data_IF_847924533202
#
_entry.id   IF_847924533202
#
_cell.length_a   1.000
_cell.length_b   1.000
_cell.length_c   1.000
_cell.angle_alpha   90.00
_cell.angle_beta   90.00
_cell.angle_gamma   90.00
#
_symmetry.space_group_name_H-M   'P 1'
#
loop_
_entity.id
_entity.type
_entity.pdbx_description
1 polymer ?
#
# COMPACT_ATOMS: atom_id res chain seq x y z
N UNK A 1 -18.22 6.04 -21.33
CA UNK A 1 -16.83 6.29 -20.94
C UNK A 1 -16.79 6.62 -19.39
N UNK A 2 -17.88 7.51 -18.28
CA UNK A 2 -17.02 7.42 -17.13
C UNK A 2 -16.81 6.70 -16.41
N UNK A 3 -17.75 5.06 -16.45
CA UNK A 3 -18.06 4.27 -15.66
C UNK A 3 -16.44 3.26 -15.45
N UNK A 4 -16.02 3.63 -16.81
CA UNK A 4 -14.50 2.57 -16.78
C UNK A 4 -13.16 3.85 -16.07
N UNK A 5 -13.74 4.94 -15.72
CA UNK A 5 -12.68 6.08 -15.47
C UNK A 5 -12.85 5.76 -13.87
N UNK A 6 -14.39 5.52 -13.43
CA UNK A 6 -14.13 5.22 -11.62
C UNK A 6 -13.71 3.91 -10.99
N UNK A 7 -14.31 3.06 -11.98
CA UNK A 7 -13.96 1.82 -12.16
C UNK A 7 -11.92 1.77 -11.65
N UNK A 8 -11.65 2.39 -12.45
CA UNK A 8 -10.12 2.70 -12.37
C UNK A 8 -9.53 3.31 -11.12
N UNK A 9 -10.53 4.52 -11.08
CA UNK A 9 -10.15 5.31 -9.81
C UNK A 9 -10.39 3.94 -8.44
N UNK A 10 -11.26 3.42 -8.20
CA UNK A 10 -11.63 2.36 -7.22
C UNK A 10 -10.53 1.70 -7.54
N UNK A 11 -10.21 1.26 -7.89
CA UNK A 11 -8.64 -0.13 -7.85
C UNK A 11 -7.71 0.89 -7.09
N UNK A 12 -7.43 2.23 -7.84
CA UNK A 12 -6.03 2.55 -6.97
C UNK A 12 -6.50 3.08 -5.78
N UNK A 13 -7.37 3.44 -4.89
CA UNK A 13 -8.22 3.64 -3.81
C UNK A 13 -8.18 2.22 -2.78
N UNK A 14 -8.33 1.22 -3.57
CA UNK A 14 -8.10 -0.09 -3.38
C UNK A 14 -6.55 -0.43 -2.81
N UNK A 15 -6.37 -0.37 -3.50
CA UNK A 15 -4.73 -0.80 -3.50
C UNK A 15 -3.82 -0.02 -2.81
N UNK A 16 -4.31 1.56 -2.46
CA UNK A 16 -3.33 2.32 -1.47
C UNK A 16 -4.06 1.70 -0.17
N UNK A 17 -5.49 1.55 -0.26
CA UNK A 17 -5.80 1.05 1.17
C UNK A 17 -4.65 0.12 1.69
N UNK A 18 -4.91 -1.14 0.74
CA UNK A 18 -4.01 -2.23 1.17
C UNK A 18 -2.58 -1.94 1.13
N UNK A 19 -1.91 -0.85 0.90
CA UNK A 19 -0.77 -0.54 0.72
C UNK A 19 -0.15 0.16 2.34
N UNK A 20 -1.33 0.78 2.80
CA UNK A 20 -1.29 1.50 3.90
C UNK A 20 -1.67 0.62 5.33
N UNK A 21 -2.34 -0.38 4.65
CA UNK A 21 -2.66 -1.67 5.85
C UNK A 21 -1.53 -2.61 6.12
N UNK A 22 -0.67 -2.84 5.27
CA UNK A 22 0.66 -3.55 5.05
C UNK A 22 2.00 -2.70 5.45
N UNK A 23 1.87 -1.12 5.06
CA UNK A 23 2.54 -0.36 6.39
C UNK A 23 2.37 -0.54 7.49
N UNK A 24 1.16 -0.38 8.17
CA UNK A 24 1.23 0.07 9.53
C UNK A 24 1.27 -1.52 10.09
N UNK A 25 0.67 -2.80 9.16
CA UNK A 25 0.89 -3.73 9.69
C UNK A 25 -0.58 -4.27 10.09
N UNK A 26 -1.78 -5.20 9.96
CA UNK A 26 -2.65 -5.83 9.89
C UNK A 26 -2.98 -5.89 11.32
N UNK A 27 -2.42 -6.51 12.32
CA UNK A 27 -2.92 -7.25 13.56
C UNK A 27 -2.36 -5.46 14.20
N UNK A 28 -1.81 -4.73 13.95
CA UNK A 28 -1.93 -3.34 14.38
C UNK A 28 -3.09 -2.36 14.28
N UNK A 29 -3.41 -2.78 13.27
CA UNK A 29 -5.12 -2.38 12.46
C UNK A 29 -6.14 -3.02 13.12
N UNK A 30 -5.99 -4.07 13.36
CA UNK A 30 -6.80 -4.79 14.26
C UNK A 30 -6.96 -4.36 15.94
N UNK A 31 -5.98 -4.09 16.72
CA UNK A 31 -5.99 -3.63 18.14
C UNK A 31 -6.84 -2.52 18.06
N UNK A 32 -5.95 -1.34 17.03
CA UNK A 32 -6.40 -0.13 17.08
C UNK A 32 -7.92 -0.08 16.46
N UNK A 33 -8.38 -0.63 16.11
CA UNK A 33 -10.32 -0.96 15.43
C UNK A 33 -10.87 -2.20 16.40
N UNK A 34 -10.15 -2.53 17.69
CA UNK A 34 -10.74 -3.04 18.86
C UNK A 34 -11.27 -4.91 17.72
N UNK A 35 -11.22 -4.52 16.61
CA UNK A 35 -11.68 -6.12 15.96
C UNK A 35 -10.60 -7.18 15.49
N UNK A 36 -11.06 -8.11 15.74
CA UNK A 36 -9.97 -9.47 15.50
C UNK A 36 -9.24 -9.75 13.80
N UNK A 37 -8.26 -9.70 14.12
CA UNK A 37 -6.96 -9.93 12.54
C UNK A 37 -7.79 -10.27 11.43
N UNK A 38 -8.65 -11.28 11.93
CA UNK A 38 -9.56 -12.09 10.44
C UNK A 38 -10.57 -11.20 9.91
N UNK A 39 -11.40 -10.51 10.63
CA UNK A 39 -12.14 -9.16 10.02
C UNK A 39 -11.74 -8.58 9.19
N UNK A 40 -10.30 -8.14 9.53
CA UNK A 40 -9.40 -7.35 8.27
C UNK A 40 -9.00 -8.27 7.14
N UNK A 41 -8.83 -9.31 7.22
CA UNK A 41 -8.83 -10.17 6.30
C UNK A 41 -9.92 -10.10 4.97
N UNK A 42 -10.62 -10.58 5.77
CA UNK A 42 -12.42 -10.68 5.63
C UNK A 42 -12.73 -9.31 4.80
N UNK A 43 -12.47 -7.94 4.97
CA UNK A 43 -12.94 -6.98 4.49
C UNK A 43 -12.04 -6.54 3.44
N UNK A 44 -10.68 -7.12 2.97
CA UNK A 44 -10.07 -6.68 2.03
C UNK A 44 -10.86 -7.61 0.21
N UNK A 45 -11.30 -8.70 1.12
CA UNK A 45 -12.22 -9.65 -0.08
C UNK A 45 -13.85 -9.21 -0.45
N UNK A 46 -14.26 -8.44 0.86
CA UNK A 46 -15.49 -7.81 0.36
C UNK A 46 -16.17 -6.29 0.59
N UNK A 47 -15.49 -5.52 2.03
CA UNK A 47 -15.88 -4.42 1.79
C UNK A 47 -15.02 -3.63 1.68
N UNK A 48 -13.89 -3.54 1.50
CA UNK A 48 -12.86 -2.14 0.85
C UNK A 48 -13.12 -2.19 -0.72
N UNK A 49 -13.11 -3.66 -1.33
CA UNK A 49 -13.62 -2.82 -2.58
C UNK A 49 -14.87 -2.22 -3.06
N UNK A 50 -15.81 -2.77 -2.24
CA UNK A 50 -17.05 -1.32 -2.05
C UNK A 50 -17.05 -0.42 -1.55
N UNK A 51 -16.35 -0.27 -0.58
CA UNK A 51 -15.84 1.35 -0.05
C UNK A 51 -15.31 2.10 -1.49
N UNK A 52 -13.81 1.50 -1.70
CA UNK A 52 -12.96 2.44 -2.50
C UNK A 52 -14.23 2.46 -3.82
N UNK A 53 -15.14 1.62 -4.61
CA UNK A 53 -16.12 2.09 -5.60
C UNK A 53 -16.67 3.31 -4.87
N UNK A 54 -17.52 3.36 -3.70
CA UNK A 54 -17.76 4.52 -2.94
C UNK A 54 -17.57 5.65 -3.41
N UNK A 55 -15.85 5.54 -2.52
CA UNK A 55 -15.40 6.85 -2.43
C UNK A 55 -14.79 7.01 -4.32
N UNK A 56 -14.45 6.28 -5.18
CA UNK A 56 -14.76 6.88 -6.46
C UNK A 56 -15.47 7.38 -7.12
N UNK A 57 -16.93 7.18 -6.63
CA UNK A 57 -18.35 7.93 -7.09
C UNK A 57 -18.39 9.23 -6.15
N UNK A 58 -18.13 9.04 -5.10
CA UNK A 58 -17.76 10.45 -4.94
C UNK A 58 -16.93 11.52 -4.53
N UNK A 59 -15.87 10.70 -5.72
CA UNK A 59 -14.80 11.94 -6.14
C UNK A 59 -14.00 12.16 -4.61
N UNK A 60 -14.05 11.44 -3.84
CA UNK A 60 -13.25 11.44 -2.71
C UNK A 60 -11.68 11.27 -3.09
N UNK A 61 -10.78 12.18 -2.91
CA UNK A 61 -9.16 12.00 -3.41
C UNK A 61 -8.63 11.13 -2.32
N UNK A 62 -7.91 10.61 -3.86
CA UNK A 62 -6.58 9.27 -3.61
C UNK A 62 -5.70 10.47 -4.11
N UNK A 63 -5.11 10.96 -2.89
CA UNK A 63 -3.87 11.91 -3.16
C UNK A 63 -2.63 11.15 -3.43
N UNK A 64 -2.18 10.82 -4.47
CA UNK A 64 -1.07 10.03 -4.98
C UNK A 64 0.28 10.14 -4.27
N UNK A 65 0.26 11.54 -3.95
CA UNK A 65 1.67 12.09 -3.61
C UNK A 65 2.45 10.81 -2.28
N UNK A 66 1.40 10.50 -1.15
CA UNK A 66 2.30 9.67 -0.33
C UNK A 66 3.12 8.18 -0.97
N UNK A 67 1.80 8.05 -2.19
CA UNK A 67 2.46 6.45 -2.61
C UNK A 67 3.55 6.80 -3.70
N UNK A 68 3.41 8.11 -4.33
CA UNK A 68 4.27 8.38 -5.00
C UNK A 68 5.94 8.74 -4.38
N UNK A 69 5.96 9.35 -3.12
CA UNK A 69 6.90 9.60 -2.17
C UNK A 69 7.49 8.01 -1.87
N UNK A 70 6.33 7.00 -1.07
CA UNK A 70 6.64 6.12 -1.14
C UNK A 70 7.72 4.88 -1.73
N UNK A 71 7.48 5.11 -2.92
CA UNK A 71 7.87 4.58 -4.06
C UNK A 71 9.50 4.74 -4.43
N UNK A 72 9.69 5.82 -4.21
CA UNK A 72 11.04 6.97 -3.82
C UNK A 72 11.90 6.44 -3.62
N UNK A 73 11.40 6.15 -2.29
CA UNK A 73 11.96 5.84 -0.92
C UNK A 73 12.47 4.08 -1.04
N UNK A 74 11.61 3.34 -1.64
CA UNK A 74 11.34 1.63 -1.87
C UNK A 74 13.02 1.87 -2.80
N UNK A 75 12.65 2.69 -3.81
CA UNK A 75 13.96 2.81 -5.20
C UNK A 75 14.95 3.08 -4.73
N UNK A 76 15.23 3.66 -3.91
CA UNK A 76 16.67 4.29 -3.38
C UNK A 76 17.15 3.36 -2.23
N UNK A 77 16.18 2.77 -1.59
CA UNK A 77 16.68 1.50 -0.78
C UNK A 77 16.90 0.52 -1.50
N UNK A 78 16.61 0.06 -2.65
CA UNK A 78 16.46 -1.30 -3.37
C UNK A 78 17.73 -1.21 -4.73
N UNK A 79 18.30 0.48 -4.94
CA UNK A 79 19.42 0.32 -5.17
C UNK A 79 20.60 0.32 -4.60
N UNK A 80 21.83 -0.70 -5.06
CA UNK A 80 22.62 -1.21 -4.74
C UNK A 80 24.03 -0.38 -4.06
N UNK A 81 23.68 0.84 -3.39
CA UNK A 81 25.10 1.51 -3.26
C UNK A 81 25.12 1.01 -2.15
N UNK A 82 24.55 0.43 -0.82
CA UNK A 82 24.83 -0.64 0.60
C UNK A 82 25.37 -1.71 0.44
N UNK A 83 26.20 -2.34 -0.96
CA UNK A 83 26.56 -3.80 -0.62
C UNK A 83 28.36 -3.85 -0.61
N UNK A 84 28.07 -3.97 0.92
CA UNK A 84 29.95 -4.08 1.30
C UNK A 84 30.43 -4.21 0.84
N UNK A 85 31.69 -3.77 0.38
CA UNK A 85 32.87 -4.00 -0.77
C UNK A 85 33.62 -5.25 0.55
N UNK A 86 33.08 -6.41 -0.16
CA UNK A 86 34.43 -7.52 0.13
C UNK A 86 34.75 -7.92 -0.94
N UNK A 87 36.17 -7.69 -0.56
CA UNK A 87 37.08 -8.70 -0.91
C UNK A 87 38.28 -7.69 -0.18
N UNK A 88 38.52 -8.61 0.79
CA UNK A 88 40.00 -8.50 1.47
C UNK A 88 40.52 -10.21 0.80
N UNK A 89 41.76 -9.38 0.45
CA UNK A 89 42.48 -10.58 -0.28
C UNK A 89 44.11 -10.38 0.32
N UNK A 90 43.97 -11.27 1.25
CA UNK A 90 45.52 -11.37 2.08
C UNK A 90 46.63 -10.89 1.16
N UNK A 91 47.65 -10.30 0.64
CA UNK A 91 48.43 -10.02 0.73
C UNK A 91 49.67 -10.99 1.54
N UNK A 92 50.27 -12.34 0.94
CA UNK A 92 51.27 -13.10 2.14
C UNK A 92 52.24 -13.51 0.99
#
# INVERSE_FOLDING_TARGET
>A
MELTSTRKKANAITSNIFNRIAMRGQRKIADELGVDESQITRWKSSMIPKMSMLLAILEWGVDDDELASLAKQVARLLTKENAPKNCEFFEA
#
